data_IF_702533529008
#
_entry.id   IF_702533529008
#
_cell.length_a   1.000
_cell.length_b   1.000
_cell.length_c   1.000
_cell.angle_alpha   90.00
_cell.angle_beta   90.00
_cell.angle_gamma   90.00
#
_symmetry.space_group_name_H-M   'P 1'
#
loop_
_entity.id
_entity.type
_entity.pdbx_description
1 polymer ?
#
# COMPACT_ATOMS: atom_id res chain seq x y z
N UNK A 1 -14.91 -22.93 9.87
CA UNK A 1 -14.56 -21.78 10.17
C UNK A 1 -15.77 -21.08 10.29
N UNK A 2 -15.77 -20.57 11.64
CA UNK A 2 -17.14 -19.64 12.13
C UNK A 2 -16.33 -17.58 11.78
N UNK A 3 -15.35 -18.16 12.36
CA UNK A 3 -14.13 -16.52 12.40
C UNK A 3 -12.76 -17.06 11.83
N UNK A 4 -12.28 -15.96 11.47
CA UNK A 4 -11.01 -16.27 11.09
C UNK A 4 -9.87 -15.02 11.45
N UNK A 5 -8.29 -14.61 11.94
CA UNK A 5 -7.65 -14.07 11.67
C UNK A 5 -6.64 -14.60 10.76
N UNK A 6 -5.60 -13.82 10.14
CA UNK A 6 -4.58 -14.22 9.27
C UNK A 6 -3.72 -12.87 9.54
N UNK A 7 -2.48 -13.08 10.11
CA UNK A 7 -1.43 -12.24 10.60
C UNK A 7 -0.09 -12.98 9.76
N UNK A 8 0.48 -11.94 9.39
CA UNK A 8 1.87 -11.71 9.02
C UNK A 8 2.68 -11.31 9.77
N UNK A 9 3.83 -12.13 10.14
CA UNK A 9 5.10 -11.40 11.15
C UNK A 9 6.33 -11.47 10.43
N UNK A 10 6.55 -9.87 10.74
CA UNK A 10 8.27 -9.26 10.17
C UNK A 10 8.77 -8.01 10.89
N UNK A 11 9.88 -7.94 10.72
CA UNK A 11 10.27 -6.45 11.30
C UNK A 11 9.45 -5.32 10.34
N UNK A 12 9.58 -4.20 10.45
CA UNK A 12 9.01 -2.89 10.45
C UNK A 12 9.07 -1.99 10.87
N UNK A 13 9.69 -0.63 10.46
CA UNK A 13 10.29 0.14 11.32
C UNK A 13 11.48 -0.06 12.50
N UNK A 14 11.97 -0.99 12.51
CA UNK A 14 12.92 -1.74 13.13
C UNK A 14 12.15 -2.58 14.69
N UNK A 15 10.81 -2.61 14.46
CA UNK A 15 10.17 -3.66 15.66
C UNK A 15 9.39 -4.92 14.71
N UNK A 16 9.75 -5.62 15.39
CA UNK A 16 9.37 -7.53 15.55
C UNK A 16 7.67 -6.91 15.42
N UNK A 17 7.03 -6.99 14.14
CA UNK A 17 5.53 -6.24 14.34
C UNK A 17 4.86 -7.62 13.73
N UNK A 18 3.45 -8.00 14.08
CA UNK A 18 2.13 -8.48 13.57
C UNK A 18 1.57 -7.89 12.68
N UNK A 19 1.17 -8.16 11.63
CA UNK A 19 0.24 -7.56 10.63
C UNK A 19 -1.02 -8.63 10.18
N UNK A 20 -2.33 -7.78 10.65
CA UNK A 20 -3.56 -8.11 10.78
C UNK A 20 -4.03 -7.90 8.92
N UNK A 21 -3.87 -9.18 8.62
CA UNK A 21 -4.06 -9.17 6.72
C UNK A 21 -5.49 -9.25 6.38
N UNK A 22 -5.97 -9.60 7.98
CA UNK A 22 -7.85 -9.60 7.74
C UNK A 22 -8.47 -10.54 8.49
N UNK A 23 -9.65 -9.98 9.05
CA UNK A 23 -10.37 -10.71 10.42
C UNK A 23 -11.66 -10.75 9.87
N UNK A 24 -11.94 -11.81 9.65
CA UNK A 24 -13.10 -11.91 9.37
C UNK A 24 -13.83 -12.99 10.05
N UNK A 25 -15.61 -12.64 10.43
CA UNK A 25 -16.78 -13.50 10.56
C UNK A 25 -18.10 -13.73 9.92
N UNK A 26 -18.26 -14.97 9.61
CA UNK A 26 -19.16 -15.27 8.95
C UNK A 26 -20.75 -14.75 9.43
N UNK A 27 -21.64 -14.38 8.46
CA UNK A 27 -22.88 -13.06 8.44
C UNK A 27 -23.79 -13.97 9.79
N UNK A 28 -23.72 -15.17 9.95
CA UNK A 28 -24.87 -15.71 10.98
C UNK A 28 -23.86 -15.64 12.00
N UNK A 29 -22.92 -15.67 12.36
CA UNK A 29 -22.10 -15.71 13.55
C UNK A 29 -21.68 -14.30 14.08
N UNK A 30 -22.35 -13.36 13.08
CA UNK A 30 -21.86 -12.02 13.59
C UNK A 30 -22.86 -11.12 14.80
N UNK A 31 -21.78 -10.45 15.47
CA UNK A 31 -23.13 -10.35 17.03
C UNK A 31 -22.29 -10.73 18.03
N UNK A 32 -21.70 -11.72 18.24
CA UNK A 32 -21.41 -12.60 18.91
C UNK A 32 -19.83 -12.82 19.70
N UNK A 33 -19.20 -10.92 19.55
CA UNK A 33 -18.15 -11.06 20.31
C UNK A 33 -16.83 -11.52 19.38
N UNK A 34 -17.03 -12.61 18.49
CA UNK A 34 -16.24 -13.70 17.77
C UNK A 34 -14.61 -12.93 17.51
N UNK A 35 -14.90 -11.88 16.89
CA UNK A 35 -13.62 -10.97 16.23
C UNK A 35 -12.94 -10.59 17.44
N UNK A 36 -13.31 -9.79 18.76
CA UNK A 36 -12.41 -9.66 19.95
C UNK A 36 -12.11 -11.28 20.87
N UNK A 37 -12.92 -12.24 20.64
CA UNK A 37 -12.19 -13.56 21.47
C UNK A 37 -11.25 -14.05 20.72
N UNK A 38 -10.67 -13.95 18.72
CA UNK A 38 -10.06 -14.15 18.47
C UNK A 38 -9.14 -13.51 18.55
N UNK A 39 -8.87 -12.09 18.68
CA UNK A 39 -7.29 -11.00 18.93
C UNK A 39 -7.40 -11.60 20.58
N UNK A 40 -8.18 -11.13 21.51
CA UNK A 40 -7.40 -11.74 22.50
C UNK A 40 -6.99 -12.75 23.38
N UNK A 41 -7.36 -14.22 22.24
CA UNK A 41 -6.85 -15.41 21.97
C UNK A 41 -5.35 -15.78 21.17
N UNK A 42 -5.13 -14.89 20.46
CA UNK A 42 -3.73 -14.34 19.49
C UNK A 42 -2.39 -13.68 19.95
N UNK A 43 -3.29 -12.57 20.93
CA UNK A 43 -2.05 -11.63 21.63
C UNK A 43 -0.98 -12.55 22.63
N UNK A 44 -1.16 -13.45 23.34
CA UNK A 44 -0.47 -13.53 24.36
C UNK A 44 0.43 -15.03 23.50
N UNK A 45 -0.14 -15.67 22.30
CA UNK A 45 1.19 -16.10 21.46
C UNK A 45 2.34 -15.01 20.87
N UNK A 46 1.02 -13.98 20.00
CA UNK A 46 2.02 -12.77 19.64
C UNK A 46 2.98 -12.20 21.18
N UNK A 47 2.56 -12.52 21.62
CA UNK A 47 3.92 -11.57 22.79
C UNK A 47 4.89 -12.27 23.01
N UNK A 48 4.31 -13.95 23.54
CA UNK A 48 5.42 -14.89 23.59
C UNK A 48 6.38 -14.88 22.13
N UNK A 49 6.21 -15.05 21.10
CA UNK A 49 6.86 -14.62 20.06
C UNK A 49 7.64 -13.58 20.21
N UNK A 50 7.70 -12.80 20.74
CA UNK A 50 8.51 -11.18 20.93
C UNK A 50 8.06 -10.51 20.27
N UNK A 51 6.96 -10.39 19.60
CA UNK A 51 6.12 -9.08 19.26
C UNK A 51 5.82 -8.17 19.66
N UNK A 52 6.23 -6.97 19.31
CA UNK A 52 6.36 -5.64 19.52
C UNK A 52 4.90 -5.00 19.55
N UNK A 53 4.93 -4.92 18.04
CA UNK A 53 3.45 -4.50 17.80
C UNK A 53 2.22 -5.33 16.88
N UNK A 54 1.11 -4.62 17.00
CA UNK A 54 0.31 -5.63 15.95
C UNK A 54 -0.57 -4.40 15.43
N UNK A 55 -0.17 -4.30 13.86
CA UNK A 55 -1.26 -3.27 12.86
C UNK A 55 -1.97 -4.23 12.31
N UNK A 56 -2.82 -3.22 11.72
CA UNK A 56 -4.19 -3.55 10.96
C UNK A 56 -4.36 -2.07 10.32
N UNK A 57 -4.96 -2.41 8.87
CA UNK A 57 -5.87 -1.34 8.41
C UNK A 57 -7.37 -1.69 8.53
N UNK A 58 -7.93 -0.63 8.92
CA UNK A 58 -9.74 -0.33 8.81
C UNK A 58 -10.23 0.51 8.28
N UNK A 59 -11.10 0.00 7.51
CA UNK A 59 -11.64 1.15 6.51
C UNK A 59 -12.97 2.30 7.47
N UNK A 60 -12.47 3.59 7.33
CA UNK A 60 -12.92 4.60 8.28
C UNK A 60 -14.64 4.73 8.66
N UNK A 61 -14.99 3.95 7.72
CA UNK A 61 -16.64 3.93 7.82
C UNK A 61 -17.30 2.76 8.36
N UNK A 62 -16.25 1.72 8.16
CA UNK A 62 -15.91 0.75 9.61
C UNK A 62 -16.45 1.05 11.11
N UNK A 63 -17.44 1.80 11.10
CA UNK A 63 -17.65 2.06 13.03
C UNK A 63 -17.33 0.75 13.69
N UNK A 64 -17.98 -0.33 13.11
CA UNK A 64 -18.64 -1.20 14.17
C UNK A 64 -16.75 -2.17 14.23
N UNK A 65 -16.01 -2.26 13.01
CA UNK A 65 -14.84 -2.85 13.63
C UNK A 65 -13.36 -2.09 14.25
N UNK A 66 -13.90 -0.92 14.31
CA UNK A 66 -12.95 0.28 14.87
C UNK A 66 -13.22 0.05 16.29
N UNK A 67 -14.54 0.15 16.86
CA UNK A 67 -14.91 0.00 18.16
C UNK A 67 -14.74 -1.15 18.82
N UNK A 68 -14.43 -2.22 17.67
CA UNK A 68 -13.68 -3.68 18.47
C UNK A 68 -12.13 -3.37 18.80
N UNK A 69 -11.54 -2.66 17.74
CA UNK A 69 -10.21 -3.03 18.06
C UNK A 69 -9.77 -1.20 19.14
N UNK A 70 -10.42 -0.47 18.80
CA UNK A 70 -10.00 0.40 20.42
C UNK A 70 -10.72 -0.47 21.62
N UNK A 71 -11.98 -0.97 21.52
CA UNK A 71 -11.85 -1.98 22.84
C UNK A 71 -10.92 -2.98 23.39
N UNK A 72 -10.00 -3.28 22.63
CA UNK A 72 -8.57 -4.31 22.52
C UNK A 72 -7.39 -3.25 22.59
N UNK A 73 -7.59 -1.71 22.89
CA UNK A 73 -6.58 -1.08 22.80
C UNK A 73 -5.79 -0.68 21.76
N UNK A 74 -6.28 -0.85 20.18
CA UNK A 74 -5.62 -0.19 19.48
C UNK A 74 -5.77 0.94 19.27
N UNK A 75 -4.70 1.99 18.79
CA UNK A 75 -4.48 3.33 18.61
C UNK A 75 -4.71 3.72 17.17
N UNK A 76 -5.15 4.81 16.91
CA UNK A 76 -5.14 5.30 15.50
C UNK A 76 -3.58 5.93 15.06
N UNK A 77 -3.03 5.04 14.26
CA UNK A 77 -1.45 5.66 14.19
C UNK A 77 -1.46 6.49 12.70
N UNK A 78 -1.86 6.62 11.96
CA UNK A 78 -2.12 7.15 10.21
C UNK A 78 -3.06 7.22 9.81
N UNK A 79 -3.72 8.04 8.83
CA UNK A 79 -4.53 7.90 8.06
C UNK A 79 -4.28 7.35 6.48
N UNK A 80 -4.68 6.86 6.00
CA UNK A 80 -4.62 6.10 4.36
C UNK A 80 -5.87 6.50 3.74
N UNK A 81 -5.01 7.37 2.69
CA UNK A 81 -6.51 7.40 1.03
C UNK A 81 -6.13 5.78 0.82
N UNK A 82 -7.43 5.69 -0.60
CA UNK A 82 -6.75 4.46 -0.92
C UNK A 82 -7.57 4.92 -2.55
N UNK A 83 -7.14 4.93 -3.49
CA UNK A 83 -7.48 5.22 -4.55
C UNK A 83 -7.77 4.23 -5.80
N UNK A 84 -8.92 4.06 -6.74
CA UNK A 84 -9.42 3.23 -7.51
C UNK A 84 -9.91 3.94 -9.43
N UNK A 85 -9.80 3.55 -10.06
CA UNK A 85 -10.31 3.91 -11.40
C UNK A 85 -10.25 2.31 -12.59
N UNK A 86 -11.27 2.02 -12.98
CA UNK A 86 -11.10 1.30 -14.34
C UNK A 86 -9.69 1.73 -15.27
N UNK A 87 -8.99 0.78 -15.56
CA UNK A 87 -7.87 1.38 -16.63
C UNK A 87 -7.93 2.31 -18.04
N UNK A 88 -9.21 1.61 -18.44
CA UNK A 88 -9.41 2.52 -19.61
C UNK A 88 -9.68 3.69 -19.35
N UNK A 89 -10.40 4.00 -18.51
CA UNK A 89 -10.44 5.47 -18.11
C UNK A 89 -8.79 6.48 -17.90
N UNK A 90 -7.85 5.55 -16.94
CA UNK A 90 -6.80 5.99 -16.81
C UNK A 90 -6.14 6.46 -18.07
N UNK A 91 -6.03 5.51 -19.12
CA UNK A 91 -5.69 5.61 -20.53
C UNK A 91 -6.17 7.12 -20.96
N UNK A 92 -6.98 7.10 -20.65
CA UNK A 92 -7.83 8.78 -21.68
C UNK A 92 -7.08 10.09 -20.83
N UNK A 93 -6.29 9.71 -19.95
CA UNK A 93 -5.45 10.58 -19.27
C UNK A 93 -4.20 10.69 -19.05
N UNK A 94 -3.41 10.04 -19.94
CA UNK A 94 -2.03 9.59 -20.31
C UNK A 94 -1.97 10.34 -21.41
N UNK A 95 -0.41 11.46 -21.62
CA UNK A 95 -0.19 12.43 -22.61
C UNK A 95 0.73 11.41 -23.71
N UNK A 96 0.38 11.86 -24.79
CA UNK A 96 1.36 11.13 -25.68
C UNK A 96 2.63 11.94 -25.67
N UNK A 97 2.68 12.79 -25.44
CA UNK A 97 3.96 13.73 -24.90
C UNK A 97 4.94 12.68 -23.92
N UNK A 98 6.34 12.37 -24.65
CA UNK A 98 6.84 11.20 -23.38
C UNK A 98 7.57 12.49 -22.69
N UNK A 99 8.16 11.63 -21.79
CA UNK A 99 9.24 12.89 -20.51
C UNK A 99 10.32 12.39 -21.30
N UNK A 100 11.63 13.08 -21.24
CA UNK A 100 13.28 13.32 -21.92
C UNK A 100 13.44 11.55 -20.49
N UNK A 101 13.10 10.42 -20.25
CA UNK A 101 13.59 9.51 -20.00
C UNK A 101 12.89 8.14 -20.18
N UNK A 102 14.29 6.97 -20.64
CA UNK A 102 13.99 5.94 -20.13
C UNK A 102 13.70 4.94 -19.40
N UNK A 103 12.26 4.09 -19.78
CA UNK A 103 12.02 2.96 -19.00
C UNK A 103 12.66 1.70 -18.71
N UNK A 104 13.38 1.46 -17.60
CA UNK A 104 13.98 0.07 -18.05
C UNK A 104 13.39 -0.77 -16.53
N UNK A 105 13.44 -2.27 -16.90
CA UNK A 105 13.20 -3.03 -15.70
C UNK A 105 14.33 -3.06 -14.94
N UNK A 106 14.03 -2.87 -13.18
CA UNK A 106 14.80 -2.73 -11.84
C UNK A 106 14.23 -4.31 -11.17
N UNK A 107 15.43 -4.63 -9.84
CA UNK A 107 15.23 -5.65 -9.06
C UNK A 107 14.91 -4.85 -8.01
N UNK A 108 13.71 -5.42 -7.12
CA UNK A 108 13.88 -4.33 -5.85
C UNK A 108 14.78 -3.77 -4.86
N UNK A 109 16.30 -4.39 -5.10
CA UNK A 109 17.32 -4.11 -4.22
C UNK A 109 17.78 -2.81 -4.82
N UNK A 110 17.22 -2.42 -6.28
CA UNK A 110 18.04 -0.96 -7.14
C UNK A 110 17.09 0.15 -6.44
N UNK A 111 15.76 -0.52 -5.91
CA UNK A 111 14.88 0.81 -5.04
C UNK A 111 15.65 1.54 -3.88
N UNK A 112 16.54 0.85 -3.19
CA UNK A 112 16.45 1.22 -1.70
C UNK A 112 17.16 2.57 -1.33
N UNK A 113 18.21 2.70 -2.55
CA UNK A 113 18.74 3.87 -2.56
C UNK A 113 17.76 5.07 -2.71
N UNK A 114 16.49 5.07 -3.45
CA UNK A 114 15.64 5.87 -3.43
C UNK A 114 14.52 5.94 -2.91
N UNK A 115 14.23 5.38 -1.58
CA UNK A 115 13.49 5.39 -0.70
C UNK A 115 13.13 6.91 0.10
N UNK A 116 14.06 8.00 -0.07
CA UNK A 116 13.74 9.19 -0.33
C UNK A 116 12.80 9.73 -1.09
N UNK A 117 12.97 9.41 -1.89
CA UNK A 117 11.55 9.86 -3.34
C UNK A 117 10.58 10.02 -2.82
N UNK A 118 9.66 8.94 -1.48
CA UNK A 118 8.67 9.05 -0.97
C UNK A 118 8.44 10.33 0.16
N UNK A 119 7.16 10.73 -0.21
CA UNK A 119 7.14 12.00 0.71
C UNK A 119 6.36 11.38 2.01
N UNK A 120 6.29 10.04 2.24
CA UNK A 120 6.22 9.57 3.52
C UNK A 120 6.23 7.93 3.63
N UNK A 121 6.31 7.12 4.83
CA UNK A 121 7.22 6.00 5.01
C UNK A 121 6.08 5.52 4.36
N UNK A 122 5.97 4.45 3.36
CA UNK A 122 5.24 3.24 3.12
C UNK A 122 4.77 2.38 4.35
N UNK A 123 3.46 1.97 3.72
CA UNK A 123 2.75 1.29 5.02
C UNK A 123 3.78 -0.26 5.08
N UNK A 124 3.63 -0.98 5.87
CA UNK A 124 3.51 -2.20 6.45
C UNK A 124 3.50 -3.13 4.64
N UNK A 125 2.27 -3.07 4.27
CA UNK A 125 1.57 -3.78 3.16
C UNK A 125 2.27 -3.50 1.88
N UNK A 126 3.19 -1.72 2.00
CA UNK A 126 4.03 -1.38 0.42
C UNK A 126 5.68 -1.36 1.00
N UNK A 127 6.13 -1.56 2.36
CA UNK A 127 7.46 -1.36 2.16
C UNK A 127 8.23 -2.59 1.43
N UNK A 128 9.47 -2.04 1.59
CA UNK A 128 10.56 -2.65 1.16
C UNK A 128 10.27 -4.56 1.06
N UNK A 129 10.86 -4.40 1.92
CA UNK A 129 10.50 -5.56 2.61
C UNK A 129 8.86 -6.58 2.55
N UNK A 130 8.13 -6.06 2.19
CA UNK A 130 6.63 -6.78 1.97
C UNK A 130 7.07 -6.58 0.23
N UNK A 131 8.37 -5.96 -0.47
CA UNK A 131 7.86 -6.18 -1.82
C UNK A 131 8.93 -7.30 -2.40
N UNK A 132 10.02 -7.40 -1.29
CA UNK A 132 11.09 -8.55 -1.64
C UNK A 132 10.26 -9.87 -1.25
N UNK A 133 9.33 -10.17 -0.17
CA UNK A 133 8.46 -11.32 -0.11
C UNK A 133 7.50 -11.27 -1.70
N UNK A 134 7.11 -10.46 -2.22
CA UNK A 134 6.25 -10.21 -3.19
C UNK A 134 6.51 -11.30 -4.75
N UNK A 135 7.76 -10.92 -4.32
CA UNK A 135 8.99 -11.71 -5.38
C UNK A 135 8.74 -11.64 -7.65
N UNK A 136 8.19 -12.39 -7.94
CA UNK A 136 8.17 -12.37 -9.33
C UNK A 136 6.51 -12.06 -9.09
N UNK A 137 5.69 -11.74 -8.18
CA UNK A 137 3.97 -11.28 -8.48
C UNK A 137 4.36 -9.45 -8.34
N UNK A 138 5.36 -9.17 -8.38
CA UNK A 138 5.50 -7.65 -8.60
C UNK A 138 6.69 -7.39 -9.65
N UNK A 139 6.01 -5.95 -10.17
CA UNK A 139 7.09 -5.62 -10.96
C UNK A 139 8.08 -4.08 -10.55
N UNK A 140 9.03 -4.05 -10.82
CA UNK A 140 9.66 -2.68 -10.86
C UNK A 140 10.23 -2.23 -12.16
N UNK A 141 9.65 -1.14 -12.21
CA UNK A 141 10.78 -0.10 -12.98
C UNK A 141 11.34 0.98 -12.76
N UNK A 142 11.91 1.39 -13.63
CA UNK A 142 13.08 2.65 -13.09
C UNK A 142 12.48 3.19 -14.23
N UNK A 143 13.02 5.06 -14.05
CA UNK A 143 12.93 5.96 -15.00
C UNK A 143 14.08 6.56 -14.88
N UNK A 144 15.19 6.69 -15.57
CA UNK A 144 16.77 6.87 -16.11
C UNK A 144 16.08 8.28 -16.79
N UNK A 145 16.69 9.67 -16.21
CA UNK A 145 16.95 10.64 -16.88
C UNK A 145 18.66 10.82 -16.94
N UNK A 146 19.30 11.09 -18.17
CA UNK A 146 20.45 11.74 -18.22
C UNK A 146 21.59 10.13 -17.41
N UNK A 147 21.10 8.67 -17.49
CA UNK A 147 21.62 7.73 -16.90
C UNK A 147 21.57 7.91 -15.64
N UNK A 148 20.54 8.31 -14.82
CA UNK A 148 20.31 8.90 -13.08
C UNK A 148 18.94 7.97 -12.91
N UNK A 149 18.72 7.50 -11.88
CA UNK A 149 17.51 7.08 -11.41
C UNK A 149 16.70 7.91 -11.13
N UNK A 150 15.76 8.65 -11.57
CA UNK A 150 14.76 9.70 -11.26
C UNK A 150 13.19 9.35 -11.34
N UNK A 151 13.05 8.41 -10.75
CA UNK A 151 11.83 7.89 -10.57
C UNK A 151 11.11 5.63 -10.21
N UNK A 152 10.26 5.39 -10.18
CA UNK A 152 10.31 3.98 -10.01
C UNK A 152 8.66 4.08 -9.93
N UNK A 153 8.46 2.65 -9.94
CA UNK A 153 6.93 2.40 -9.84
C UNK A 153 7.31 0.73 -9.32
N UNK A 154 6.76 0.03 -8.35
CA UNK A 154 6.12 -1.11 -8.69
C UNK A 154 4.89 -1.37 -8.31
N UNK A 155 4.54 -2.49 -8.98
CA UNK A 155 3.00 -2.77 -9.00
C UNK A 155 2.73 -4.39 -9.53
N UNK A 156 2.05 -4.83 -9.25
CA UNK A 156 0.99 -5.73 -9.43
C UNK A 156 0.93 -6.62 -10.77
N UNK A 157 1.24 -6.80 -12.17
CA UNK A 157 0.44 -6.71 -13.13
C UNK A 157 -0.93 -7.30 -13.33
N UNK A 158 -1.55 -8.40 -12.57
CA UNK A 158 -1.88 -8.97 -12.86
C UNK A 158 -3.17 -8.58 -12.04
N UNK A 159 -2.90 -7.45 -10.41
CA UNK A 159 -3.79 -7.01 -9.92
C UNK A 159 -4.27 -5.52 -10.43
N UNK A 160 -3.42 -5.03 -11.18
CA UNK A 160 -3.13 -3.56 -11.43
C UNK A 160 -3.32 -2.96 -9.84
N UNK A 161 -2.70 -3.72 -8.91
CA UNK A 161 -2.15 -2.37 -7.68
C UNK A 161 -1.11 -1.90 -7.70
N UNK A 162 -0.62 -0.95 -7.45
CA UNK A 162 0.54 0.10 -7.27
C UNK A 162 0.98 -0.30 -6.07
N UNK A 163 1.68 -0.47 -5.59
CA UNK A 163 2.57 -0.76 -4.22
C UNK A 163 3.21 0.36 -3.89
N UNK A 164 3.95 0.83 -4.74
CA UNK A 164 4.80 2.05 -4.88
C UNK A 164 5.15 3.01 -6.19
N UNK A 165 4.61 4.45 -6.38
CA UNK A 165 5.41 5.24 -7.26
C UNK A 165 5.82 6.50 -6.59
N UNK A 166 7.26 6.73 -7.15
CA UNK A 166 7.93 8.03 -6.36
C UNK A 166 9.04 8.27 -6.95
N UNK A 167 8.96 9.62 -7.40
CA UNK A 167 10.06 10.19 -7.89
C UNK A 167 10.15 11.17 -7.35
N UNK A 168 12.12 10.93 -7.93
CA UNK A 168 13.19 12.31 -6.94
C UNK A 168 11.90 13.68 -7.09
N UNK A 169 12.52 14.37 -6.29
CA UNK A 169 11.86 15.71 -6.04
C UNK A 169 12.44 16.65 -7.11
N UNK A 170 13.89 16.39 -7.64
CA UNK A 170 14.41 17.51 -8.34
C UNK A 170 13.55 17.18 -9.98
N UNK A 171 13.49 16.07 -9.93
CA UNK A 171 13.11 15.82 -11.01
C UNK A 171 10.97 15.28 -11.51
N UNK A 172 10.44 15.99 -10.16
CA UNK A 172 8.98 16.34 -10.78
C UNK A 172 8.70 17.19 -11.72
N UNK A 173 7.68 17.03 -12.13
CA UNK A 173 6.60 17.87 -12.87
C UNK A 173 6.99 17.77 -14.02
N UNK A 174 8.09 16.80 -14.49
CA UNK A 174 9.05 16.80 -15.47
C UNK A 174 8.47 15.51 -16.55
N UNK A 175 7.03 15.18 -16.22
CA UNK A 175 6.18 13.61 -16.99
C UNK A 175 6.97 12.14 -16.20
N UNK A 176 7.83 12.01 -15.41
CA UNK A 176 8.67 10.59 -14.99
C UNK A 176 7.30 10.08 -14.41
N UNK A 177 6.72 10.59 -13.62
CA UNK A 177 5.09 9.33 -12.97
C UNK A 177 4.75 9.41 -14.06
N UNK A 178 4.34 10.01 -15.26
CA UNK A 178 3.27 10.04 -16.05
C UNK A 178 3.61 8.65 -16.68
N UNK A 179 5.11 8.77 -16.87
CA UNK A 179 6.13 7.69 -18.23
C UNK A 179 5.99 6.08 -17.50
N UNK A 180 6.05 6.19 -16.37
CA UNK A 180 6.25 5.10 -15.50
C UNK A 180 4.74 4.32 -14.98
N UNK A 181 3.55 5.16 -14.90
CA UNK A 181 2.37 4.53 -14.80
C UNK A 181 1.68 4.26 -16.52
N UNK A 182 2.13 4.76 -17.79
CA UNK A 182 2.04 4.62 -19.05
C UNK A 182 2.62 3.50 -19.79
N UNK A 183 4.22 2.80 -18.36
CA UNK A 183 4.66 1.73 -19.09
C UNK A 183 3.60 0.14 -18.39
N UNK A 184 3.89 1.32 -17.41
CA UNK A 184 2.52 -0.20 -16.12
C UNK A 184 1.44 -0.45 -16.81
N UNK A 185 0.34 0.62 -17.50
CA UNK A 185 -0.86 0.36 -17.50
C UNK A 185 -0.54 -0.72 -18.75
N UNK A 186 0.44 -0.43 -19.56
CA UNK A 186 0.46 -1.37 -20.60
C UNK A 186 0.81 -2.62 -20.33
N UNK A 187 1.79 -3.22 -19.17
CA UNK A 187 2.00 -4.59 -18.58
C UNK A 187 0.95 -4.94 -17.93
N UNK A 188 -0.31 -4.32 -17.40
CA UNK A 188 -1.01 -4.31 -16.54
C UNK A 188 -2.65 -5.35 -17.14
N UNK A 189 -2.39 -6.53 -16.62
CA UNK A 189 -3.68 -7.56 -17.39
C UNK A 189 -5.15 -7.01 -16.61
N UNK A 190 -5.20 -6.59 -15.32
CA UNK A 190 -6.47 -5.82 -14.99
C UNK A 190 -7.16 -4.47 -15.32
N UNK A 191 -8.69 -4.76 -15.22
CA UNK A 191 -9.45 -3.97 -15.89
C UNK A 191 -9.26 -2.66 -14.99
N UNK A 192 -8.83 -2.72 -13.92
CA UNK A 192 -8.51 -1.82 -12.60
C UNK A 192 -7.39 -1.61 -12.37
N UNK A 193 -7.27 -0.36 -12.00
CA UNK A 193 -6.01 0.62 -11.66
C UNK A 193 -6.17 0.87 -10.35
N UNK A 194 -5.53 0.41 -8.98
CA UNK A 194 -5.56 0.48 -7.80
C UNK A 194 -3.99 1.39 -6.58
N UNK A 195 -4.51 1.94 -6.27
CA UNK A 195 -3.28 2.67 -5.01
C UNK A 195 -3.94 2.56 -3.72
N UNK A 196 -3.12 1.77 -2.83
CA UNK A 196 -3.45 1.66 -1.69
C UNK A 196 -2.52 2.41 -0.64
N UNK A 197 -3.22 2.69 1.01
CA UNK A 197 -2.36 2.83 2.15
C UNK A 197 -1.49 4.08 1.28
N UNK A 198 -1.84 5.23 0.70
CA UNK A 198 -1.45 6.60 0.62
C UNK A 198 -1.45 7.35 1.38
N UNK A 199 -0.51 7.95 2.33
CA UNK A 199 -0.76 8.74 4.18
C UNK A 199 -1.20 10.09 3.63
N UNK A 200 -2.21 10.31 4.51
CA UNK A 200 -3.22 11.58 3.84
C UNK A 200 -2.74 12.63 5.18
N UNK A 201 -1.83 13.49 5.09
CA UNK A 201 -2.05 14.20 3.00
C UNK A 201 -0.91 13.73 2.91
N UNK A 202 -0.88 13.35 1.57
CA UNK A 202 0.09 13.86 1.10
C UNK A 202 -0.35 14.62 -0.69
N UNK A 203 0.08 15.59 -0.93
CA UNK A 203 -0.28 16.41 -1.82
C UNK A 203 -0.53 16.48 -3.08
N UNK A 204 1.05 15.90 -3.52
CA UNK A 204 1.71 15.52 -4.48
C UNK A 204 1.47 14.58 -5.03
N UNK A 205 1.22 13.38 -4.35
CA UNK A 205 0.68 11.60 -5.01
C UNK A 205 -0.89 12.44 -5.37
N UNK A 206 -1.80 12.80 -4.46
CA UNK A 206 -3.03 12.99 -4.44
C UNK A 206 -3.01 13.93 -5.61
N UNK A 207 -2.57 14.86 -5.84
CA UNK A 207 -2.64 16.04 -7.76
C UNK A 207 -2.44 15.41 -8.55
N UNK A 208 -1.21 14.46 -8.39
CA UNK A 208 -0.63 13.47 -9.97
C UNK A 208 -2.06 12.54 -10.11
N UNK A 209 -2.73 11.81 -9.16
CA UNK A 209 -3.34 10.06 -9.11
C UNK A 209 -4.96 11.33 -9.83
N UNK A 210 -5.38 12.86 -9.22
CA UNK A 210 -6.35 13.07 -9.56
C UNK A 210 -6.23 13.82 -11.18
N UNK A 211 -4.92 14.20 -11.92
CA UNK A 211 -4.84 14.53 -12.95
C UNK A 211 -4.69 13.55 -14.09
N UNK A 212 -4.54 11.93 -13.61
CA UNK A 212 -5.03 10.96 -14.47
C UNK A 212 -6.14 10.60 -14.09
N UNK A 213 -6.89 10.66 -13.79
CA UNK A 213 -8.32 10.12 -13.75
C UNK A 213 -8.47 9.22 -12.27
N UNK A 214 -7.39 8.98 -11.55
CA UNK A 214 -7.80 7.76 -10.67
C UNK A 214 -8.12 8.71 -8.94
N UNK A 215 -9.51 7.84 -8.89
CA UNK A 215 -10.53 8.97 -8.14
C UNK A 215 -10.38 8.43 -6.81
N UNK A 216 -10.18 8.98 -5.98
CA UNK A 216 -10.38 8.21 -4.31
C UNK A 216 -11.69 7.97 -3.68
N UNK A 217 -11.34 6.50 -3.85
CA UNK A 217 -12.35 5.71 -3.62
C UNK A 217 -12.91 5.58 -2.23
N UNK A 218 -11.74 5.56 -1.10
CA UNK A 218 -12.35 5.74 0.16
C UNK A 218 -11.07 5.88 1.01
N UNK A 219 -11.48 5.79 2.33
CA UNK A 219 -10.12 6.36 3.40
C UNK A 219 -10.26 4.94 4.76
N UNK A 220 -8.84 4.59 5.24
CA UNK A 220 -8.55 3.62 6.58
C UNK A 220 -7.69 4.44 7.75
N UNK A 221 -7.90 3.88 8.33
CA UNK A 221 -6.58 4.07 9.70
C UNK A 221 -5.66 3.03 9.33
N UNK A 222 -4.76 3.45 9.90
CA UNK A 222 -3.98 2.30 10.11
C UNK A 222 -3.62 2.37 11.73
N UNK A 223 -4.16 1.25 12.26
CA UNK A 223 -3.93 1.38 13.84
C UNK A 223 -2.94 -0.04 14.55
N UNK A 224 -2.24 0.60 15.52
CA UNK A 224 -1.57 0.08 16.37
C UNK A 224 -1.83 -0.55 17.68
N UNK A 225 -0.97 -1.69 17.93
CA UNK A 225 -1.76 -2.48 19.28
C UNK A 225 -0.18 -2.66 19.54
N UNK A 226 0.73 -1.92 20.67
CA UNK A 226 2.10 -2.25 21.63
C UNK A 226 1.52 -3.48 22.52
N UNK A 227 2.12 -4.34 22.04
CA UNK A 227 2.27 -6.05 22.76
C UNK A 227 3.00 -5.28 24.45
#
# INVERSE_FOLDING_TARGET
LVGSEMCIRDSYNGKLTAYDTGTGTRKEFRGQGLAKRIFTHSMPFLKNAGIENYLLEVLQHNKRALKIYESLGFEILREFNFFTQKKQLVVNHLSDKPAKCSIVALKSEDILSAQSFHDFTPSWQNDIESIKRAGDDLVTLGAMVDSVLSGYCVFSPKSGDITQIAVDPTFRRKGVASSLLKQMIEMTESEIVKVINVESPTPSLDAFLASKGVCLAGKQFEMVLTL
#
